data_IF_481493592308
#
_entry.id   IF_481493592308
#
_cell.length_a   1.000
_cell.length_b   1.000
_cell.length_c   1.000
_cell.angle_alpha   90.00
_cell.angle_beta   90.00
_cell.angle_gamma   90.00
#
_symmetry.space_group_name_H-M   'P 1'
#
loop_
_entity.id
_entity.type
_entity.pdbx_description
1 polymer ?
#
# COMPACT_ATOMS: atom_id res chain seq x y z
N UNK A 1 16.56 12.34 28.16
CA UNK A 1 16.06 12.84 27.01
C UNK A 1 16.49 13.50 26.14
N UNK A 2 15.95 12.94 24.93
CA UNK A 2 17.01 13.10 23.74
C UNK A 2 15.90 14.30 23.36
N UNK A 3 16.58 15.50 22.95
CA UNK A 3 16.03 16.74 22.26
C UNK A 3 14.90 15.85 21.03
N UNK A 4 13.49 16.42 20.73
CA UNK A 4 12.31 15.77 20.15
C UNK A 4 12.77 15.66 18.62
N UNK A 5 13.89 16.68 18.18
CA UNK A 5 14.43 16.77 16.84
C UNK A 5 15.35 15.55 16.53
N UNK A 6 16.00 14.61 17.33
CA UNK A 6 16.71 13.55 17.20
C UNK A 6 16.11 12.41 17.84
N UNK A 7 14.78 12.29 17.74
CA UNK A 7 14.33 10.74 17.72
C UNK A 7 14.10 10.20 16.96
N UNK A 8 14.24 9.20 17.12
CA UNK A 8 13.52 8.29 15.55
C UNK A 8 12.49 7.79 15.49
N UNK A 9 11.52 8.00 16.67
CA UNK A 9 10.53 7.61 17.42
C UNK A 9 9.78 5.89 17.04
N UNK A 10 10.94 4.89 16.91
CA UNK A 10 10.93 3.57 16.67
C UNK A 10 10.44 2.94 17.47
N UNK A 11 10.24 3.14 19.01
CA UNK A 11 9.66 2.44 20.41
C UNK A 11 8.59 3.18 20.52
N UNK A 12 7.43 2.67 20.16
CA UNK A 12 6.14 2.99 20.39
C UNK A 12 5.27 2.43 21.55
N UNK A 13 4.36 2.45 22.14
CA UNK A 13 3.50 2.06 23.31
C UNK A 13 2.54 1.34 21.95
N UNK A 14 1.53 0.45 22.68
CA UNK A 14 0.50 0.21 22.31
C UNK A 14 -1.02 1.14 21.59
N UNK A 15 -0.53 2.28 22.78
CA UNK A 15 -1.29 3.48 22.22
C UNK A 15 -0.90 4.38 21.25
N UNK A 16 0.18 4.40 20.68
CA UNK A 16 1.14 4.95 19.55
C UNK A 16 1.53 6.81 20.53
N UNK A 17 2.40 6.16 21.30
CA UNK A 17 3.01 7.06 22.49
C UNK A 17 4.98 6.32 21.94
N UNK A 18 4.93 8.00 21.82
CA UNK A 18 6.84 7.38 21.87
C UNK A 18 7.61 7.60 22.94
N UNK A 19 8.18 6.17 23.56
CA UNK A 19 8.59 6.58 24.93
C UNK A 19 9.83 7.13 24.69
N UNK A 20 10.41 7.48 23.90
CA UNK A 20 11.90 8.67 23.70
C UNK A 20 11.66 9.87 23.94
N UNK A 21 10.33 10.40 23.13
CA UNK A 21 10.15 12.19 23.24
C UNK A 21 8.77 11.80 24.02
N UNK A 22 8.31 11.53 24.02
CA UNK A 22 6.49 11.62 24.43
C UNK A 22 5.29 11.61 23.64
N UNK A 23 5.68 12.31 22.61
CA UNK A 23 5.13 12.39 21.30
C UNK A 23 3.90 11.32 20.77
N UNK A 24 2.63 11.98 20.79
CA UNK A 24 1.46 10.71 20.47
C UNK A 24 0.98 11.03 19.20
N UNK A 25 1.05 9.70 18.52
CA UNK A 25 0.23 9.87 17.07
C UNK A 25 -1.00 9.48 17.21
N UNK A 26 -1.91 10.56 16.22
CA UNK A 26 -3.18 10.52 16.47
C UNK A 26 -3.72 10.30 15.23
N UNK A 27 -4.77 9.42 15.05
CA UNK A 27 -5.06 8.53 13.88
C UNK A 27 -5.69 10.19 12.76
N UNK A 28 -4.87 9.72 11.61
CA UNK A 28 -5.75 10.73 10.33
C UNK A 28 -6.47 10.19 9.06
N UNK A 29 -6.23 8.60 9.41
CA UNK A 29 -7.16 8.05 8.03
C UNK A 29 -7.49 6.44 8.51
N UNK A 30 -7.82 5.49 7.68
CA UNK A 30 -8.15 4.40 8.59
C UNK A 30 -8.82 3.41 7.03
N UNK A 31 -8.77 2.73 6.52
CA UNK A 31 -9.09 1.83 5.10
C UNK A 31 -10.25 1.54 5.43
N UNK A 32 -10.98 1.60 4.58
CA UNK A 32 -12.00 0.92 5.04
C UNK A 32 -11.95 -0.64 4.95
N UNK A 33 -12.94 -1.67 5.38
CA UNK A 33 -13.03 -3.04 5.20
C UNK A 33 -12.96 -3.02 3.83
N UNK A 34 -13.48 -2.55 2.86
CA UNK A 34 -13.68 -2.94 1.55
C UNK A 34 -12.44 -2.65 1.04
N UNK A 35 -12.04 -1.11 1.58
CA UNK A 35 -10.53 -1.08 0.55
C UNK A 35 -9.27 -1.95 0.94
N UNK A 36 -9.38 -2.78 1.78
CA UNK A 36 -8.75 -3.83 2.12
C UNK A 36 -8.70 -5.10 1.22
N UNK A 37 -10.03 -5.16 0.64
CA UNK A 37 -10.17 -6.39 -0.56
C UNK A 37 -9.64 -6.09 -2.06
N UNK A 38 -8.97 -4.93 -2.50
CA UNK A 38 -8.31 -4.34 -3.44
C UNK A 38 -7.83 -5.31 -4.07
N UNK A 39 -6.90 -4.92 -3.11
CA UNK A 39 -5.23 -6.12 -3.38
C UNK A 39 -5.66 -7.45 -3.76
N UNK A 40 -6.77 -7.81 -3.49
CA UNK A 40 -7.47 -9.31 -3.69
C UNK A 40 -7.97 -9.49 -4.83
N UNK A 41 -8.92 -8.48 -5.03
CA UNK A 41 -10.15 -8.54 -6.12
C UNK A 41 -9.19 -8.16 -7.23
N UNK A 42 -8.15 -7.15 -7.58
CA UNK A 42 -7.36 -6.79 -8.69
C UNK A 42 -6.51 -8.07 -8.91
N UNK A 43 -5.98 -8.96 -8.03
CA UNK A 43 -5.34 -10.16 -8.71
C UNK A 43 -6.02 -10.85 -8.73
N UNK A 44 -7.20 -10.99 -8.35
CA UNK A 44 -8.11 -12.10 -8.65
C UNK A 44 -8.57 -11.99 -10.40
N UNK A 45 -8.99 -10.93 -10.13
CA UNK A 45 -9.75 -10.45 -11.63
C UNK A 45 -8.58 -10.82 -12.46
N UNK A 46 -7.29 -9.81 -12.68
CA UNK A 46 -6.23 -10.67 -13.50
C UNK A 46 -5.74 -12.26 -13.34
N UNK A 47 -6.05 -12.72 -12.47
CA UNK A 47 -5.46 -14.06 -12.84
C UNK A 47 -6.94 -14.90 -13.61
N UNK A 48 -8.28 -14.53 -13.24
CA UNK A 48 -9.08 -14.81 -14.20
C UNK A 48 -8.95 -14.41 -15.82
N UNK A 49 -8.60 -13.06 -15.80
CA UNK A 49 -8.81 -12.68 -17.24
C UNK A 49 -7.81 -13.45 -17.63
N UNK A 50 -6.65 -13.48 -17.36
CA UNK A 50 -5.37 -14.56 -17.57
C UNK A 50 -5.51 -15.77 -18.30
N UNK A 51 -6.72 -16.88 -17.15
CA UNK A 51 -7.39 -18.30 -17.60
C UNK A 51 -8.19 -17.68 -18.87
N UNK A 52 -9.23 -17.00 -19.55
CA UNK A 52 -9.86 -16.60 -20.11
C UNK A 52 -8.94 -16.67 -21.63
N UNK A 53 -7.58 -15.78 -21.41
CA UNK A 53 -6.70 -15.48 -22.47
C UNK A 53 -6.22 -16.63 -22.99
N UNK A 54 -6.05 -17.49 -22.03
CA UNK A 54 -4.96 -18.78 -22.04
C UNK A 54 -5.94 -20.18 -22.97
N UNK A 55 -7.36 -19.92 -22.62
CA UNK A 55 -8.01 -20.62 -23.22
C UNK A 55 -8.53 -20.01 -24.66
N UNK A 56 -9.04 -19.31 -24.98
CA UNK A 56 -8.69 -18.39 -26.21
C UNK A 56 -7.35 -18.93 -26.96
N UNK A 57 -6.34 -18.32 -26.17
CA UNK A 57 -5.49 -18.98 -27.28
C UNK A 57 -5.34 -20.13 -27.15
N UNK A 58 -5.59 -21.17 -26.81
CA UNK A 58 -5.67 -22.40 -26.80
C UNK A 58 -6.59 -22.95 -27.98
N UNK A 59 -8.04 -22.18 -27.65
CA UNK A 59 -9.03 -23.12 -29.07
C UNK A 59 -8.96 -21.64 -30.28
N UNK A 60 -8.71 -20.93 -30.40
CA UNK A 60 -8.71 -20.05 -31.54
C UNK A 60 -7.11 -19.41 -32.04
N UNK A 61 -6.12 -19.50 -31.29
CA UNK A 61 -4.99 -18.88 -32.13
C UNK A 61 -3.89 -20.21 -32.23
N UNK A 62 -4.56 -21.61 -31.70
CA UNK A 62 -3.75 -23.05 -31.80
C UNK A 62 -2.52 -23.17 -31.27
N UNK A 63 -2.01 -22.11 -30.11
CA UNK A 63 -0.88 -21.73 -30.00
C UNK A 63 -0.87 -22.16 -28.57
N UNK A 64 -0.09 -23.20 -28.20
CA UNK A 64 0.46 -23.68 -27.45
C UNK A 64 1.59 -22.59 -26.05
N UNK A 65 2.49 -21.72 -26.97
CA UNK A 65 3.31 -21.33 -26.31
C UNK A 65 2.47 -20.25 -25.65
N UNK A 66 1.58 -18.99 -26.29
CA UNK A 66 0.86 -18.09 -25.72
C UNK A 66 -0.06 -18.67 -24.43
N UNK A 67 -0.89 -19.83 -25.15
CA UNK A 67 -1.62 -20.77 -23.69
C UNK A 67 -0.75 -20.93 -22.61
N UNK A 68 0.31 -21.41 -22.56
CA UNK A 68 1.69 -21.69 -21.48
C UNK A 68 1.49 -20.12 -20.84
N UNK A 69 1.85 -19.43 -21.66
CA UNK A 69 2.14 -18.25 -21.38
C UNK A 69 1.45 -17.26 -20.03
N UNK A 70 0.01 -17.23 -20.91
CA UNK A 70 -1.39 -16.82 -20.26
C UNK A 70 -1.34 -17.69 -18.67
N UNK A 71 -0.92 -19.02 -18.82
CA UNK A 71 -1.57 -20.03 -17.35
C UNK A 71 -0.45 -19.19 -16.49
N UNK A 72 1.09 -19.02 -17.02
CA UNK A 72 1.61 -19.02 -16.06
C UNK A 72 1.36 -17.29 -15.32
N UNK A 73 0.95 -16.42 -16.06
CA UNK A 73 0.66 -15.63 -15.91
C UNK A 73 -0.68 -15.48 -14.94
N UNK A 74 -1.58 -16.57 -14.90
CA UNK A 74 -3.15 -16.88 -14.02
C UNK A 74 -2.43 -17.30 -12.36
N UNK A 75 -1.81 -18.06 -13.02
CA UNK A 75 -0.85 -19.15 -11.94
C UNK A 75 -0.24 -17.68 -10.90
N UNK A 76 0.57 -16.87 -11.59
CA UNK A 76 2.01 -15.39 -11.08
C UNK A 76 -0.03 -14.84 -9.95
N UNK A 77 -0.44 -14.31 -10.59
CA UNK A 77 -2.07 -13.45 -10.14
C UNK A 77 -2.62 -14.41 -8.91
N UNK A 78 -3.12 -15.68 -9.29
CA UNK A 78 -3.60 -16.55 -8.39
C UNK A 78 -3.01 -16.87 -7.01
N UNK A 79 -1.99 -16.81 -6.80
CA UNK A 79 -0.69 -16.70 -6.14
C UNK A 79 -0.63 -15.52 -5.22
N UNK A 80 -0.79 -14.28 -5.96
CA UNK A 80 -0.75 -13.05 -5.55
C UNK A 80 -2.21 -12.66 -4.90
N UNK A 81 -2.93 -12.91 -4.80
CA UNK A 81 -4.50 -12.99 -4.39
C UNK A 81 -4.35 -14.26 -3.38
N UNK A 82 -4.46 -15.43 -3.15
CA UNK A 82 -3.76 -15.91 -1.92
C UNK A 82 -3.06 -15.30 -0.77
N UNK A 83 -2.25 -15.04 -1.25
CA UNK A 83 -1.01 -14.33 -0.55
C UNK A 83 -1.80 -13.08 0.34
N UNK A 84 -2.39 -12.14 -0.62
CA UNK A 84 -3.30 -10.82 0.07
C UNK A 84 -4.34 -11.13 0.37
N UNK A 85 -5.03 -12.34 0.33
CA UNK A 85 -6.07 -12.75 1.89
C UNK A 85 -5.12 -13.34 2.69
N UNK A 86 -4.03 -14.10 2.49
CA UNK A 86 -3.52 -14.43 4.13
C UNK A 86 -3.16 -13.31 4.59
N UNK A 87 -2.93 -12.21 4.20
CA UNK A 87 -1.88 -10.90 4.84
C UNK A 87 -2.95 -10.55 5.83
N UNK A 88 -4.07 -10.62 5.86
CA UNK A 88 -5.76 -10.32 6.52
C UNK A 88 -5.04 -10.29 7.93
N UNK A 89 -4.61 -11.67 8.10
CA UNK A 89 -4.38 -12.73 9.37
C UNK A 89 -3.21 -12.52 10.17
N UNK A 90 -2.11 -12.23 9.04
CA UNK A 90 -1.18 -11.77 9.83
C UNK A 90 -0.90 -10.42 10.36
N UNK A 91 0.09 -10.23 11.40
CA UNK A 91 0.04 -8.74 11.91
C UNK A 91 0.63 -7.67 11.09
N UNK A 92 0.04 -6.44 11.16
CA UNK A 92 0.69 -5.37 10.44
C UNK A 92 1.72 -4.77 10.65
N UNK A 93 2.47 -4.90 10.02
CA UNK A 93 3.62 -4.18 9.64
C UNK A 93 3.57 -2.31 9.90
N UNK A 94 4.39 -1.94 11.21
CA UNK A 94 4.22 -0.14 11.19
C UNK A 94 6.00 -0.03 10.46
N UNK A 95 5.10 1.61 10.02
CA UNK A 95 6.87 2.34 9.76
C UNK A 95 6.76 4.25 9.90
N UNK A 96 7.35 4.21 10.79
CA UNK A 96 7.56 5.80 11.65
C UNK A 96 8.73 6.42 10.59
N UNK A 97 8.18 7.61 9.60
CA UNK A 97 8.96 8.37 9.18
C UNK A 97 8.86 10.14 9.26
N UNK A 98 9.66 10.78 8.69
CA UNK A 98 9.25 11.88 8.08
C UNK A 98 8.19 12.10 6.63
N UNK A 99 7.05 12.32 6.61
CA UNK A 99 6.54 12.75 5.57
C UNK A 99 7.41 13.95 3.76
N UNK A 100 7.59 12.57 3.11
CA UNK A 100 8.46 13.53 1.75
C UNK A 100 7.50 14.59 1.15
N UNK A 101 8.34 14.76 0.30
CA UNK A 101 7.69 15.92 -0.52
C UNK A 101 6.28 15.67 -1.22
N UNK A 102 5.22 15.62 -1.25
CA UNK A 102 3.77 15.10 -1.66
C UNK A 102 3.83 16.60 -3.14
N UNK A 103 4.53 15.19 -3.94
CA UNK A 103 3.86 15.81 -5.57
C UNK A 103 2.43 16.32 -5.97
N UNK A 104 1.74 16.96 -5.97
CA UNK A 104 0.90 17.10 -6.84
C UNK A 104 0.82 16.68 -8.69
N UNK A 105 0.68 15.91 -9.16
CA UNK A 105 1.09 15.76 -10.47
C UNK A 105 -0.09 16.29 -11.76
N UNK A 106 0.13 17.41 -11.90
CA UNK A 106 -0.60 18.89 -13.35
C UNK A 106 -1.66 17.95 -13.54
N UNK A 107 -2.66 18.97 -14.00
CA UNK A 107 -3.89 18.22 -14.93
C UNK A 107 -3.62 17.79 -15.95
N UNK A 108 -2.21 17.92 -16.64
CA UNK A 108 -1.91 17.87 -17.91
C UNK A 108 -0.91 16.46 -18.07
N UNK A 109 -0.62 15.58 -16.44
CA UNK A 109 0.65 15.01 -16.24
C UNK A 109 -0.43 13.22 -17.51
N UNK A 110 0.66 13.07 -18.18
CA UNK A 110 0.29 11.27 -18.74
C UNK A 110 0.00 10.73 -17.67
N UNK A 111 0.75 10.70 -16.58
CA UNK A 111 0.12 10.37 -14.79
C UNK A 111 -0.97 10.90 -13.95
N UNK A 112 -1.48 11.97 -14.41
CA UNK A 112 -2.19 12.34 -13.49
C UNK A 112 -3.42 11.26 -12.81
N UNK A 113 -3.92 10.51 -13.59
CA UNK A 113 -4.99 9.17 -12.91
C UNK A 113 -4.07 8.30 -11.76
N UNK A 114 -2.31 8.29 -11.79
CA UNK A 114 -2.05 7.81 -10.67
C UNK A 114 -1.59 8.26 -9.85
N UNK A 115 -2.26 7.44 -7.99
CA UNK A 115 -2.38 7.96 -6.72
C UNK A 115 -1.14 8.81 -6.63
N UNK A 116 -1.32 9.42 -5.79
CA UNK A 116 -0.22 10.55 -4.89
C UNK A 116 0.16 10.03 -4.06
N UNK A 117 1.84 9.95 -3.97
CA UNK A 117 2.62 9.07 -3.24
C UNK A 117 3.84 9.78 -2.31
N UNK A 118 3.63 10.18 -1.14
CA UNK A 118 4.76 10.63 -0.49
C UNK A 118 5.48 9.42 0.37
N UNK A 119 7.16 9.46 0.02
CA UNK A 119 7.53 8.57 0.58
C UNK A 119 7.80 9.28 2.17
N UNK A 120 7.40 7.83 3.00
CA UNK A 120 7.43 8.13 4.48
C UNK A 120 8.47 6.93 4.74
N UNK A 121 9.16 7.04 5.34
CA UNK A 121 11.14 6.24 6.13
C UNK A 121 11.76 5.33 4.82
N UNK A 122 11.28 6.42 3.59
CA UNK A 122 11.61 5.60 2.43
C UNK A 122 10.96 4.58 1.42
N UNK A 123 10.21 4.72 1.74
CA UNK A 123 9.04 3.35 1.42
C UNK A 123 7.77 4.58 0.94
N UNK A 124 7.31 4.17 -0.27
CA UNK A 124 6.66 5.14 -0.93
C UNK A 124 4.92 4.22 -0.34
N UNK A 125 3.94 4.59 -0.34
CA UNK A 125 2.62 4.59 -0.01
C UNK A 125 1.50 5.16 -0.85
N UNK A 126 0.93 4.24 -1.62
CA UNK A 126 -0.15 5.13 -2.19
C UNK A 126 -1.25 5.71 -1.38
N UNK A 127 -1.67 6.47 -1.57
CA UNK A 127 -3.02 7.55 -0.70
C UNK A 127 -4.37 8.48 -1.61
N UNK A 128 -5.23 8.09 -1.38
CA UNK A 128 -6.31 9.78 -1.83
C UNK A 128 -5.69 10.50 -1.59
N UNK A 129 -6.28 11.74 -2.33
CA UNK A 129 -6.24 13.07 -1.85
C UNK A 129 -6.42 13.77 -0.66
N UNK A 130 -7.65 13.22 -0.16
CA UNK A 130 -8.27 13.58 1.10
C UNK A 130 -6.92 12.98 2.20
N UNK A 131 -6.17 12.15 1.96
CA UNK A 131 -5.25 11.68 2.94
C UNK A 131 -4.26 12.68 3.07
N UNK A 132 -3.69 13.19 1.95
CA UNK A 132 -2.13 13.45 2.13
C UNK A 132 -2.49 15.33 1.85
N UNK A 133 -4.22 15.65 1.97
CA UNK A 133 -4.44 17.25 1.98
C UNK A 133 -4.97 17.13 3.68
N UNK A 134 -4.39 16.09 4.82
CA UNK A 134 -3.98 16.20 5.88
C UNK A 134 -2.90 16.65 6.85
N UNK A 135 -1.47 15.99 5.50
CA UNK A 135 -0.32 16.04 5.93
C UNK A 135 0.77 16.88 5.28
N UNK A 136 1.76 17.45 5.55
CA UNK A 136 2.38 18.60 5.86
C UNK A 136 4.06 17.75 5.46
N UNK A 137 4.44 18.28 4.48
CA UNK A 137 6.33 17.63 3.99
C UNK A 137 6.80 17.75 5.63
N UNK A 138 7.63 17.22 5.91
CA UNK A 138 8.07 17.40 6.87
C UNK A 138 7.27 16.68 8.46
N UNK A 139 6.45 16.16 8.44
CA UNK A 139 5.19 15.63 9.31
C UNK A 139 5.76 13.98 9.83
N UNK A 140 6.04 13.85 11.42
CA UNK A 140 6.25 12.34 11.63
C UNK A 140 5.13 11.97 11.45
N UNK A 141 4.79 10.68 10.73
CA UNK A 141 3.74 9.65 10.77
C UNK A 141 4.03 8.27 10.81
N UNK A 142 3.34 7.73 11.91
CA UNK A 142 3.35 6.08 11.71
C UNK A 142 2.29 5.91 10.32
N UNK A 143 2.74 4.25 10.25
CA UNK A 143 2.35 3.79 8.71
C UNK A 143 1.87 2.56 9.33
N UNK A 144 0.69 2.08 9.23
CA UNK A 144 0.27 0.62 9.45
C UNK A 144 0.38 0.30 7.88
N UNK A 145 0.32 -1.02 7.51
CA UNK A 145 0.24 -1.24 6.26
C UNK A 145 0.79 -3.11 6.41
N UNK A 146 0.05 -3.32 5.16
CA UNK A 146 -0.35 -4.69 4.75
C UNK A 146 1.41 -5.05 3.79
N UNK A 147 1.74 -6.37 4.65
CA UNK A 147 3.58 -6.60 4.64
C UNK A 147 3.95 -6.74 2.91
N UNK A 148 3.05 -7.25 2.06
CA UNK A 148 2.92 -7.71 0.93
C UNK A 148 2.58 -7.17 -0.50
N UNK A 149 1.52 -6.58 0.18
CA UNK A 149 0.40 -5.54 -0.86
C UNK A 149 0.82 -4.11 -0.88
N UNK A 150 1.63 -3.74 1.33
CA UNK A 150 1.96 -2.36 0.91
C UNK A 150 1.04 -1.68 0.77
N UNK A 151 -0.60 -1.54 1.53
CA UNK A 151 -1.29 -1.52 1.08
C UNK A 151 -1.58 -0.53 2.60
N UNK A 152 -1.47 0.96 2.82
CA UNK A 152 -1.83 1.45 4.47
C UNK A 152 -3.08 1.38 4.55
N UNK A 153 -3.14 0.75 5.63
CA UNK A 153 -4.33 0.19 6.67
C UNK A 153 -4.71 1.42 7.60
N UNK A 154 -3.94 2.13 8.04
CA UNK A 154 -4.38 3.15 9.21
C UNK A 154 -3.20 4.36 9.31
N UNK A 155 -3.17 5.41 8.74
CA UNK A 155 -2.63 6.96 9.34
C UNK A 155 -2.00 7.21 10.51
N UNK A 156 -1.20 7.79 11.61
CA UNK A 156 -1.40 8.39 12.23
C UNK A 156 -0.57 9.52 12.07
N UNK A 157 -0.87 10.62 12.58
CA UNK A 157 0.29 11.82 12.57
C UNK A 157 0.75 12.78 14.21
N UNK A 158 2.12 12.33 14.04
CA UNK A 158 2.48 12.75 15.58
C UNK A 158 2.04 14.34 15.74
N UNK A 159 1.59 14.91 17.16
CA UNK A 159 1.31 15.60 17.73
C UNK A 159 2.30 16.05 19.02
#
# INVERSE_FOLDING_TARGET
>A
MHPRDQCFHTNLSPELICHGCGMRFLPIYEETPFGLWIPVLRSGLLGLGFFFFAAYASVQLDSLLFAAIFVSLAVFFLVRAIRSVTEKHIPRLLRVGAVGPIRPRGPFSFNATKPLTPPVAGLRFQGDGKLYGRLIEGDVVVVEFLRWSRLPTAWYRGR
#
